data_IF_407288485461
#
_entry.id   IF_407288485461
#
_cell.length_a   1.000
_cell.length_b   1.000
_cell.length_c   1.000
_cell.angle_alpha   90.00
_cell.angle_beta   90.00
_cell.angle_gamma   90.00
#
_symmetry.space_group_name_H-M   'P 1'
#
loop_
_entity.id
_entity.type
_entity.pdbx_description
1 polymer ?
#
# COMPACT_ATOMS: atom_id res chain seq x y z
N UNK A 1 -0.52 -2.20 -1.28
CA UNK A 1 0.32 -2.52 -0.17
C UNK A 1 -0.78 -1.76 0.90
N UNK A 2 -0.39 -2.12 2.08
CA UNK A 2 -0.95 -1.52 3.09
C UNK A 2 -0.14 -0.63 4.10
N UNK A 3 -0.86 0.02 4.96
CA UNK A 3 -0.93 1.40 5.22
C UNK A 3 -1.50 1.64 6.28
N UNK A 4 -1.55 2.09 7.24
CA UNK A 4 -1.87 2.30 8.65
C UNK A 4 -3.25 3.36 8.56
N UNK A 5 -3.41 4.76 7.67
CA UNK A 5 -4.50 5.28 8.15
C UNK A 5 -4.51 6.24 7.13
N UNK A 6 -5.50 6.49 6.11
CA UNK A 6 -5.87 7.92 5.68
C UNK A 6 -5.71 8.94 6.01
N UNK A 7 -5.10 10.31 5.15
CA UNK A 7 -4.75 11.20 4.95
C UNK A 7 -4.06 11.68 6.64
N UNK A 8 -2.96 10.74 6.96
CA UNK A 8 -2.05 11.12 7.16
C UNK A 8 -0.31 11.17 6.58
N UNK A 9 0.38 11.88 7.64
CA UNK A 9 1.97 12.62 6.19
C UNK A 9 2.32 11.45 5.63
N UNK A 10 2.58 9.69 6.47
CA UNK A 10 3.61 9.06 5.78
C UNK A 10 2.44 8.15 4.57
N UNK A 11 1.60 8.07 4.83
CA UNK A 11 -0.04 7.40 3.83
C UNK A 11 -0.28 8.71 2.68
N UNK A 12 -0.30 9.71 2.77
CA UNK A 12 -0.24 10.57 1.97
C UNK A 12 0.90 10.95 0.80
N UNK A 13 2.09 10.50 1.44
CA UNK A 13 3.18 10.33 0.84
C UNK A 13 3.19 9.44 -0.31
N UNK A 14 3.35 8.52 0.32
CA UNK A 14 2.93 6.82 -0.39
C UNK A 14 2.17 6.63 -1.26
N UNK A 15 0.87 7.43 -0.71
CA UNK A 15 -0.03 7.34 -2.25
C UNK A 15 0.28 8.44 -3.48
N UNK A 16 0.74 9.54 -2.90
CA UNK A 16 1.08 10.66 -3.85
C UNK A 16 2.00 9.36 -4.73
N UNK A 17 3.48 9.60 -3.96
CA UNK A 17 4.48 8.87 -4.96
C UNK A 17 4.16 7.57 -5.74
N UNK A 18 2.65 6.74 -4.90
CA UNK A 18 2.30 5.24 -6.73
C UNK A 18 1.49 6.31 -7.51
N UNK A 19 0.66 7.36 -7.25
CA UNK A 19 -0.40 8.18 -7.96
C UNK A 19 0.88 8.67 -8.89
N UNK A 20 2.05 9.44 -8.70
CA UNK A 20 2.94 9.33 -9.84
C UNK A 20 3.46 8.32 -10.91
N UNK A 21 3.94 7.55 -10.23
CA UNK A 21 4.27 6.60 -10.84
C UNK A 21 3.23 5.56 -11.59
N UNK A 22 2.20 5.76 -11.36
CA UNK A 22 0.79 4.98 -12.08
C UNK A 22 0.74 4.63 -13.66
N UNK A 23 1.38 5.63 -14.16
CA UNK A 23 1.67 4.76 -15.57
C UNK A 23 2.67 4.52 -15.77
N UNK A 24 3.82 4.44 -15.30
CA UNK A 24 4.77 3.73 -15.41
C UNK A 24 4.61 2.17 -14.63
N UNK A 25 3.36 1.87 -13.67
CA UNK A 25 3.16 0.49 -13.27
C UNK A 25 2.11 0.34 -14.40
N UNK A 26 1.54 1.03 -15.15
CA UNK A 26 0.03 0.34 -16.14
C UNK A 26 1.28 -0.04 -17.45
N UNK A 27 2.26 0.66 -17.59
CA UNK A 27 3.19 0.20 -18.69
C UNK A 27 4.43 -1.33 -18.37
N UNK A 28 3.75 -2.07 -17.07
CA UNK A 28 4.37 -2.92 -16.66
C UNK A 28 3.40 -4.14 -16.56
N UNK A 29 1.90 -3.70 -17.00
CA UNK A 29 1.05 -4.30 -16.70
C UNK A 29 0.44 -4.52 -15.28
N UNK A 30 0.72 -3.63 -14.51
CA UNK A 30 0.72 -3.92 -12.73
C UNK A 30 -0.09 -2.94 -12.11
N UNK A 31 -0.91 -3.11 -11.98
CA UNK A 31 -2.06 -2.22 -10.53
C UNK A 31 -1.60 -2.10 -9.53
N UNK A 32 -1.86 -0.51 -9.05
CA UNK A 32 -1.91 -0.40 -7.44
C UNK A 32 -2.86 -0.51 -6.94
N UNK A 33 -2.85 -1.36 -5.61
CA UNK A 33 -4.13 -1.39 -4.74
C UNK A 33 -3.39 -0.73 -3.39
N UNK A 34 -3.94 0.50 -2.23
CA UNK A 34 -3.84 0.67 -1.49
C UNK A 34 -4.79 0.11 -0.44
N UNK A 35 -4.64 -0.45 0.51
CA UNK A 35 -5.34 -1.24 1.55
C UNK A 35 -4.86 -0.62 3.06
N UNK A 36 -5.92 -0.10 3.58
CA UNK A 36 -6.36 -0.14 5.62
C UNK A 36 -7.55 -0.34 5.59
N UNK A 37 -7.52 -0.33 6.91
CA UNK A 37 -8.89 -0.48 7.47
C UNK A 37 -10.12 0.89 7.61
N UNK A 38 -9.53 1.40 7.13
CA UNK A 38 -10.81 3.03 6.87
C UNK A 38 -11.42 2.22 6.11
N UNK A 39 -12.84 2.80 6.75
CA UNK A 39 -13.99 2.84 5.99
C UNK A 39 -13.77 3.09 4.19
N UNK A 40 -14.89 2.81 3.26
CA UNK A 40 -15.23 3.14 2.22
C UNK A 40 -15.16 4.79 1.75
N UNK A 41 -15.94 5.95 2.86
CA UNK A 41 -16.18 7.19 2.67
C UNK A 41 -15.03 7.89 3.17
N UNK A 42 -14.22 7.23 4.08
CA UNK A 42 -12.73 7.76 4.42
C UNK A 42 -11.59 7.89 2.95
N UNK A 43 -11.97 6.68 2.53
CA UNK A 43 -11.18 6.44 1.17
C UNK A 43 -11.66 7.34 0.07
N UNK A 44 -12.79 7.76 -0.19
CA UNK A 44 -13.43 8.44 -1.55
C UNK A 44 -13.08 9.93 -0.90
N UNK A 45 -13.21 10.17 0.02
CA UNK A 45 -12.32 11.51 0.57
C UNK A 45 -10.69 11.59 0.89
N UNK A 46 -10.04 10.87 0.64
CA UNK A 46 -8.59 10.58 0.87
C UNK A 46 -8.27 10.53 -0.87
N UNK A 47 -9.04 10.20 -1.25
CA UNK A 47 -8.45 9.55 -2.80
C UNK A 47 -8.88 11.05 -3.95
N UNK A 48 -10.66 11.98 -3.13
CA UNK A 48 -10.55 13.50 -3.98
C UNK A 48 -9.67 13.92 -3.34
N UNK A 49 -9.44 14.11 -2.17
CA UNK A 49 -8.47 15.48 -1.49
C UNK A 49 -7.08 15.62 -2.43
N UNK A 50 -6.75 14.31 -2.51
CA UNK A 50 -5.22 14.61 -3.00
C UNK A 50 -5.20 13.83 -4.83
N UNK A 51 -6.27 13.70 -4.98
CA UNK A 51 -6.20 13.49 -6.98
C UNK A 51 -5.31 12.02 -7.15
N UNK A 52 -5.90 10.86 -6.12
CA UNK A 52 -5.06 9.99 -6.36
C UNK A 52 -5.55 8.65 -7.28
N UNK A 53 -4.54 8.22 -7.70
CA UNK A 53 -4.81 7.54 -9.50
C UNK A 53 -4.33 6.11 -9.05
N UNK A 54 -4.84 5.41 -8.43
CA UNK A 54 -4.63 4.13 -7.42
C UNK A 54 -6.06 3.87 -7.27
N UNK A 55 -6.52 2.40 -7.10
CA UNK A 55 -7.53 1.73 -5.83
C UNK A 55 -7.54 1.64 -4.44
N UNK A 56 -8.36 1.93 -3.77
CA UNK A 56 -8.38 1.49 -2.57
C UNK A 56 -9.30 0.97 -1.78
N UNK A 57 -8.63 -0.48 -1.17
CA UNK A 57 -9.29 -1.38 -0.30
C UNK A 57 -9.91 -1.10 0.77
N UNK A 58 -11.14 -0.75 0.79
CA UNK A 58 -11.36 -1.09 2.12
C UNK A 58 -11.60 -2.42 3.42
N UNK A 59 -10.34 -2.74 4.03
CA UNK A 59 -10.41 -3.57 4.53
C UNK A 59 -11.01 -3.24 5.95
N UNK A 60 -12.35 -2.97 6.34
CA UNK A 60 -13.08 -2.13 7.13
C UNK A 60 -13.18 -3.66 8.70
N UNK A 61 -13.02 -4.47 8.73
CA UNK A 61 -13.17 -5.76 9.27
C UNK A 61 -12.32 -6.61 9.56
N UNK A 62 -10.93 -6.20 8.86
CA UNK A 62 -9.71 -6.67 9.45
C UNK A 62 -9.12 -7.95 8.44
N UNK A 63 -10.14 -8.29 7.28
CA UNK A 63 -9.96 -9.79 7.04
C UNK A 63 -8.54 -9.96 6.16
N UNK A 64 -8.25 -9.01 5.42
CA UNK A 64 -7.34 -8.75 5.02
C UNK A 64 -5.88 -8.60 5.30
N UNK A 65 -5.84 -7.77 5.99
CA UNK A 65 -4.91 -7.32 6.95
C UNK A 65 -4.62 -8.07 7.79
N UNK A 66 -5.14 -9.16 8.52
CA UNK A 66 -4.79 -10.54 9.10
C UNK A 66 -4.46 -11.62 8.27
N UNK A 67 -5.06 -11.83 7.22
CA UNK A 67 -4.40 -12.50 6.11
C UNK A 67 -3.10 -12.09 5.66
N UNK A 68 -2.64 -11.10 5.47
CA UNK A 68 -1.27 -10.41 5.02
C UNK A 68 -0.47 -11.23 6.42
N UNK A 69 -1.00 -10.56 7.13
CA UNK A 69 0.25 -11.12 8.48
C UNK A 69 0.38 -9.45 9.15
N UNK A 70 -0.12 -8.49 8.80
CA UNK A 70 0.37 -6.91 8.94
C UNK A 70 -0.49 -6.50 9.75
N UNK A 71 -1.22 -6.93 10.75
CA UNK A 71 -1.86 -6.64 11.94
C UNK A 71 -1.53 -6.46 12.74
N UNK A 72 -0.97 -6.10 13.40
CA UNK A 72 0.46 -5.95 14.97
C UNK A 72 -0.45 -4.85 16.11
N UNK A 73 0.86 -5.66 16.99
CA UNK A 73 0.46 -4.33 18.00
C UNK A 73 1.95 -3.81 17.66
N UNK A 74 1.95 -2.33 18.08
CA UNK A 74 2.76 -1.27 17.58
C UNK A 74 2.91 -0.33 19.05
N UNK A 75 4.05 0.25 18.88
CA UNK A 75 4.28 0.92 20.64
C UNK A 75 5.23 2.41 19.71
N UNK A 76 4.37 3.14 20.35
CA UNK A 76 4.42 5.01 19.78
C UNK A 76 4.82 5.51 21.32
N UNK A 77 5.77 6.49 21.82
CA UNK A 77 6.28 7.49 22.86
C UNK A 77 5.72 6.18 24.05
N UNK A 78 5.75 5.34 24.15
CA UNK A 78 5.73 4.25 25.20
C UNK A 78 4.04 3.34 25.54
N UNK A 79 3.55 4.02 24.17
CA UNK A 79 1.80 3.47 23.93
C UNK A 79 1.84 2.24 23.34
N UNK A 80 1.08 1.25 23.65
CA UNK A 80 0.91 0.14 23.00
C UNK A 80 -0.40 0.34 22.12
N UNK A 81 -0.64 -0.48 21.06
CA UNK A 81 -1.55 -0.15 20.61
C UNK A 81 -1.42 -0.86 19.40
N UNK A 82 -2.85 -1.74 18.67
CA UNK A 82 -3.08 -2.12 17.62
C UNK A 82 -3.06 -1.68 16.27
N UNK A 83 -2.06 -2.19 15.13
CA UNK A 83 -2.15 -1.22 13.80
C UNK A 83 -1.86 -2.14 12.82
N UNK A 84 -1.80 -1.54 11.35
CA UNK A 84 -1.13 -2.10 10.42
C UNK A 84 0.44 -1.63 10.14
N UNK A 85 1.26 -2.92 9.80
CA UNK A 85 2.41 -2.38 9.65
C UNK A 85 2.55 -1.86 7.71
N UNK A 86 3.24 -0.85 8.04
CA UNK A 86 3.29 -0.73 6.15
C UNK A 86 4.04 -1.65 5.48
N UNK A 87 3.62 -2.31 4.43
CA UNK A 87 4.18 -3.21 3.16
C UNK A 87 3.57 -3.46 2.38
N UNK A 88 4.53 -3.94 1.42
CA UNK A 88 4.11 -4.07 -0.06
C UNK A 88 3.97 -5.23 -0.59
N UNK A 89 3.39 -6.10 -1.15
CA UNK A 89 3.42 -7.57 -1.81
C UNK A 89 2.89 -6.98 -3.26
N UNK A 90 4.11 -7.26 -4.09
CA UNK A 90 4.21 -7.53 -5.44
C UNK A 90 3.34 -8.98 -5.44
N UNK A 91 2.46 -9.61 -6.27
CA UNK A 91 1.68 -9.99 -6.87
C UNK A 91 2.14 -10.63 -8.02
N UNK A 92 2.39 -11.94 -8.77
CA UNK A 92 2.68 -11.74 -9.93
C UNK A 92 1.13 -12.70 -10.91
N UNK A 93 1.55 -12.87 -12.08
CA UNK A 93 0.02 -13.21 -12.79
C UNK A 93 -0.48 -14.39 -12.75
N UNK A 94 0.33 -15.09 -11.74
CA UNK A 94 -0.53 -16.05 -11.38
C UNK A 94 -1.09 -16.38 -10.07
N UNK A 95 -1.32 -15.11 -9.44
CA UNK A 95 -1.64 -15.09 -8.29
C UNK A 95 -1.00 -15.00 -6.80
N UNK A 96 0.45 -15.75 -7.40
CA UNK A 96 1.74 -15.80 -6.01
C UNK A 96 2.60 -14.55 -5.75
N UNK A 97 2.67 -14.52 -4.45
CA UNK A 97 3.44 -13.45 -4.49
C UNK A 97 5.38 -13.47 -4.59
N UNK A 98 5.50 -12.74 -5.48
CA UNK A 98 6.51 -12.53 -5.92
C UNK A 98 7.92 -11.53 -5.18
N UNK A 99 7.18 -10.78 -3.87
CA UNK A 99 8.62 -9.77 -3.58
C UNK A 99 7.66 -9.61 -1.83
N UNK A 100 8.05 -8.91 -1.37
CA UNK A 100 7.32 -8.64 -0.05
C UNK A 100 8.74 -7.48 0.39
N UNK A 101 7.90 -6.27 0.88
CA UNK A 101 8.71 -5.32 1.72
C UNK A 101 7.51 -5.28 2.83
N UNK A 102 8.57 -5.28 4.06
CA UNK A 102 8.12 -4.64 5.30
C UNK A 102 8.70 -3.52 6.25
N UNK A 103 8.10 -3.40 7.09
CA UNK A 103 8.29 -2.30 7.59
C UNK A 103 9.04 -1.37 7.10
N UNK A 104 8.18 -0.61 5.83
CA UNK A 104 8.17 0.09 5.15
C UNK A 104 8.47 1.33 5.48
N UNK A 105 9.93 2.16 4.87
CA UNK A 105 9.64 3.47 4.79
C UNK A 105 9.57 4.20 3.48
N UNK A 106 8.78 5.34 3.49
CA UNK A 106 7.61 5.73 2.75
C UNK A 106 9.28 6.60 1.84
N UNK A 107 10.04 7.28 1.80
CA UNK A 107 10.61 7.77 0.78
C UNK A 107 12.08 6.82 0.08
N UNK A 108 12.07 6.91 -1.14
CA UNK A 108 12.72 5.75 -2.11
C UNK A 108 11.51 4.77 -2.37
N UNK A 109 10.67 4.45 -1.49
CA UNK A 109 9.97 3.08 -1.59
C UNK A 109 9.57 2.79 -2.93
N UNK A 110 8.45 3.43 -3.43
CA UNK A 110 7.79 3.55 -4.45
C UNK A 110 8.59 3.49 -6.12
N UNK A 111 9.93 3.27 -5.90
CA UNK A 111 10.80 3.64 -7.03
C UNK A 111 11.61 2.34 -6.86
N UNK A 112 11.53 2.07 -5.69
CA UNK A 112 12.38 0.06 -5.39
C UNK A 112 11.54 -0.78 -6.16
N UNK A 113 10.32 -0.43 -5.86
CA UNK A 113 8.69 -1.07 -5.87
C UNK A 113 8.70 -1.33 -7.22
N UNK A 114 8.53 -0.23 -8.14
CA UNK A 114 9.21 -0.42 -9.75
C UNK A 114 10.18 -1.24 -10.45
N UNK A 115 11.09 -0.59 -9.64
CA UNK A 115 12.20 -1.52 -10.03
C UNK A 115 12.18 -3.21 -9.87
N UNK A 116 11.51 -3.63 -9.10
CA UNK A 116 11.29 -4.94 -9.03
C UNK A 116 10.46 -5.55 -9.63
N UNK A 117 9.14 -4.77 -10.34
CA UNK A 117 8.28 -5.11 -11.20
C UNK A 117 8.79 -5.17 -12.30
N UNK A 118 9.95 -4.39 -12.81
CA UNK A 118 10.04 -4.60 -14.17
C UNK A 118 11.24 -5.64 -14.72
N UNK A 119 11.66 -6.20 -13.02
CA UNK A 119 12.58 -7.42 -13.64
C UNK A 119 11.66 -8.68 -13.58
N UNK A 120 10.49 -8.64 -13.12
CA UNK A 120 9.26 -9.78 -12.66
C UNK A 120 8.83 -9.98 -14.72
N UNK A 121 9.27 -8.91 -14.75
CA UNK A 121 8.91 -9.06 -16.59
C UNK A 121 7.41 -9.79 -16.86
N UNK A 122 7.23 -9.55 -17.83
CA UNK A 122 6.02 -10.16 -18.86
C UNK A 122 6.49 -11.63 -18.81
N UNK A 123 5.91 -12.26 -17.38
CA UNK A 123 5.97 -13.57 -17.84
C UNK A 123 4.84 -14.40 -17.87
#
# INVERSE_FOLDING_TARGET
>A
YFYPKDDTPGCTLEALNFTEKAKAFAAQNTVVVGISRDNVAKHDKFAAKHGLKLQLGADYEGVVTEAYGVWGEKTLYGRKFMGIERATFLIDAKGKIAHIWRKVRVPGHVEDVLKVVKTIDAQ
#
